data_IF_122809791417
#
_entry.id   IF_122809791417
#
_cell.length_a   1.000
_cell.length_b   1.000
_cell.length_c   1.000
_cell.angle_alpha   90.00
_cell.angle_beta   90.00
_cell.angle_gamma   90.00
#
_symmetry.space_group_name_H-M   'P 1'
#
loop_
_entity.id
_entity.type
_entity.pdbx_description
1 polymer ?
#
# COMPACT_ATOMS: atom_id res chain seq x y z
N UNK A 1 -6.85 -10.34 18.18
CA UNK A 1 -5.30 -10.31 17.37
C UNK A 1 -4.29 -11.47 17.11
N UNK A 2 -4.55 -11.83 15.85
CA UNK A 2 -3.20 -12.80 15.72
C UNK A 2 -2.32 -12.75 15.69
N UNK A 3 -1.08 -13.14 16.32
CA UNK A 3 0.48 -12.80 16.12
C UNK A 3 1.03 -14.25 15.39
N UNK A 4 1.32 -13.62 14.19
CA UNK A 4 2.24 -14.95 13.38
C UNK A 4 3.38 -14.32 13.40
N UNK A 5 4.32 -15.47 14.03
CA UNK A 5 6.40 -15.32 14.77
C UNK A 5 6.26 -16.50 13.49
N UNK A 6 7.39 -15.84 12.33
CA UNK A 6 7.82 -16.87 11.84
C UNK A 6 9.19 -16.68 11.79
N UNK A 7 10.20 -15.63 12.82
CA UNK A 7 11.42 -16.11 13.00
C UNK A 7 12.00 -15.89 14.69
N UNK A 8 12.36 -16.69 15.32
CA UNK A 8 12.99 -16.28 16.55
C UNK A 8 13.72 -14.96 16.96
N UNK A 9 13.11 -14.71 17.81
CA UNK A 9 13.41 -13.27 18.35
C UNK A 9 14.11 -13.35 19.68
N UNK A 10 15.79 -13.62 19.91
CA UNK A 10 16.43 -13.47 21.05
C UNK A 10 16.86 -12.63 21.63
N UNK A 11 16.97 -11.56 20.44
CA UNK A 11 17.43 -9.89 21.17
C UNK A 11 16.46 -8.64 20.65
N UNK A 12 16.35 -7.39 21.15
CA UNK A 12 15.39 -6.49 20.56
C UNK A 12 15.86 -5.80 19.53
N UNK A 13 17.00 -6.13 18.84
CA UNK A 13 17.51 -5.84 17.38
C UNK A 13 17.01 -6.58 16.33
N UNK A 14 16.42 -8.22 16.73
CA UNK A 14 16.23 -9.14 15.94
C UNK A 14 14.55 -8.64 16.00
N UNK A 15 13.82 -8.19 16.29
CA UNK A 15 12.75 -7.27 16.35
C UNK A 15 12.82 -6.34 15.04
N UNK A 16 13.75 -5.47 15.09
CA UNK A 16 13.74 -4.12 14.33
C UNK A 16 13.85 -4.73 12.69
N UNK A 17 14.85 -6.00 12.92
CA UNK A 17 15.70 -6.29 11.36
C UNK A 17 14.55 -7.06 10.71
N UNK A 18 13.75 -8.02 11.91
CA UNK A 18 12.74 -8.64 11.29
C UNK A 18 11.31 -7.55 10.79
N UNK A 19 11.34 -6.86 11.44
CA UNK A 19 10.03 -5.70 11.03
C UNK A 19 10.56 -5.01 9.61
N UNK A 20 12.10 -4.77 9.35
CA UNK A 20 12.28 -3.85 8.28
C UNK A 20 12.25 -4.65 7.39
N UNK A 21 12.39 -6.27 7.41
CA UNK A 21 12.62 -7.23 6.24
C UNK A 21 11.39 -7.57 5.43
N UNK A 22 10.40 -7.96 6.88
CA UNK A 22 9.02 -8.19 6.76
C UNK A 22 8.40 -6.65 5.71
N UNK A 23 8.60 -5.25 6.36
CA UNK A 23 7.83 -4.55 5.24
C UNK A 23 8.51 -3.97 4.17
N UNK A 24 9.94 -4.65 4.02
CA UNK A 24 10.75 -3.88 2.48
C UNK A 24 10.52 -5.20 1.79
N UNK A 25 9.47 -6.16 1.85
CA UNK A 25 9.20 -7.33 0.81
C UNK A 25 7.82 -7.29 0.62
N UNK A 26 6.72 -7.21 1.81
CA UNK A 26 5.51 -7.62 1.30
C UNK A 26 4.71 -7.06 2.48
N UNK A 27 5.18 -6.06 3.79
CA UNK A 27 4.62 -5.86 4.90
C UNK A 27 3.03 -6.47 5.27
N UNK A 28 2.15 -5.64 5.82
CA UNK A 28 0.90 -5.84 5.78
C UNK A 28 0.26 -5.24 4.86
N UNK A 29 -0.07 -5.83 3.62
CA UNK A 29 -0.45 -5.35 2.39
C UNK A 29 -2.09 -4.68 3.09
N UNK A 30 -2.35 -3.34 3.18
CA UNK A 30 -4.16 -3.18 3.22
C UNK A 30 -4.55 -3.53 1.94
N UNK A 31 -5.62 -4.41 1.91
CA UNK A 31 -6.18 -5.89 1.34
C UNK A 31 -6.46 -4.71 -0.14
N UNK A 32 -6.18 -5.49 -1.32
CA UNK A 32 -5.55 -4.91 -2.50
C UNK A 32 -6.97 -4.42 -2.89
N UNK A 33 -8.17 -5.17 -2.61
CA UNK A 33 -9.58 -4.88 -2.06
C UNK A 33 -9.94 -3.22 -2.02
N UNK A 34 -9.64 -3.14 -0.85
CA UNK A 34 -9.99 -2.11 -0.08
C UNK A 34 -9.54 -0.71 -0.97
N UNK A 35 -8.00 -0.85 -1.79
CA UNK A 35 -7.87 0.73 -2.58
C UNK A 35 -9.05 0.44 -4.01
N UNK A 36 -9.35 -0.75 -4.08
CA UNK A 36 -9.93 -1.07 -5.64
C UNK A 36 -11.56 -0.84 -4.92
N UNK A 37 -11.81 -0.40 -4.42
CA UNK A 37 -12.81 -0.06 -3.82
C UNK A 37 -13.15 1.39 -3.55
N UNK A 38 -11.54 1.81 -2.98
CA UNK A 38 -11.95 3.60 -3.26
C UNK A 38 -11.52 3.92 -4.88
N UNK A 39 -10.83 3.72 -5.54
CA UNK A 39 -11.06 3.58 -6.66
C UNK A 39 -12.33 3.22 -7.69
N UNK A 40 -12.86 2.55 -7.18
CA UNK A 40 -14.46 2.36 -7.19
C UNK A 40 -15.43 3.67 -7.04
N UNK A 41 -15.52 3.91 -5.51
CA UNK A 41 -15.65 5.29 -5.33
C UNK A 41 -15.95 6.70 -5.98
N UNK A 42 -14.39 6.65 -6.00
CA UNK A 42 -13.99 7.95 -7.30
C UNK A 42 -14.26 8.19 -8.68
N UNK A 43 -14.77 6.37 -9.05
CA UNK A 43 -15.03 6.47 -10.52
C UNK A 43 -14.31 7.43 -11.40
N UNK A 44 -12.97 7.69 -11.37
CA UNK A 44 -12.16 8.75 -12.33
C UNK A 44 -12.81 8.37 -13.58
N UNK A 45 -12.51 9.28 -14.66
CA UNK A 45 -13.02 9.20 -15.99
C UNK A 45 -11.30 8.80 -16.52
N UNK A 46 -11.58 7.81 -17.71
CA UNK A 46 -10.18 8.14 -18.58
C UNK A 46 -9.91 9.34 -18.81
N UNK A 47 -8.67 9.54 -18.61
CA UNK A 47 -7.99 10.61 -19.57
C UNK A 47 -7.78 11.96 -18.63
N UNK A 48 -8.77 11.56 -17.07
CA UNK A 48 -8.52 12.51 -16.31
C UNK A 48 -6.93 12.45 -15.43
N UNK A 49 -7.20 13.65 -14.35
CA UNK A 49 -5.94 14.26 -13.53
C UNK A 49 -6.45 13.80 -11.91
N UNK A 50 -5.72 12.26 -11.56
CA UNK A 50 -6.07 12.14 -10.33
C UNK A 50 -5.07 13.06 -9.23
N UNK A 51 -5.18 13.58 -8.08
CA UNK A 51 -4.08 13.82 -7.51
C UNK A 51 -4.19 12.92 -6.03
N UNK A 52 -3.68 12.48 -5.30
CA UNK A 52 -3.39 11.30 -4.37
C UNK A 52 -2.38 12.39 -3.43
N UNK A 53 -3.27 13.11 -2.22
CA UNK A 53 -2.88 13.52 -1.08
C UNK A 53 -2.58 12.49 0.07
N UNK A 54 -1.16 12.60 0.35
CA UNK A 54 -0.75 11.14 1.61
C UNK A 54 -0.54 10.05 0.83
N UNK A 55 0.10 9.73 -0.27
CA UNK A 55 -0.11 8.75 -1.20
C UNK A 55 0.02 7.82 -0.33
N UNK A 56 1.31 7.44 -0.06
CA UNK A 56 2.15 6.33 1.08
C UNK A 56 3.03 5.40 -0.14
N UNK A 57 2.49 4.12 -0.14
CA UNK A 57 3.25 3.34 -0.90
C UNK A 57 2.75 3.57 -2.51
N UNK A 58 1.95 4.21 -2.74
CA UNK A 58 1.01 4.95 -4.05
C UNK A 58 -0.15 3.92 -4.59
N UNK A 59 -0.32 2.89 -3.50
CA UNK A 59 -1.53 1.80 -4.02
C UNK A 59 -2.81 2.44 -4.77
N UNK A 60 -3.66 3.34 -4.72
CA UNK A 60 -4.67 3.75 -5.45
C UNK A 60 -4.46 4.41 -6.38
N UNK A 61 -3.18 5.67 -6.10
CA UNK A 61 -2.47 5.90 -7.48
C UNK A 61 -2.07 4.55 -8.84
N UNK A 62 -1.21 3.73 -8.09
CA UNK A 62 -1.15 2.72 -9.39
C UNK A 62 -2.18 1.82 -9.69
N UNK A 63 -3.19 1.97 -9.25
CA UNK A 63 -4.74 1.17 -9.98
C UNK A 63 -5.57 1.71 -10.37
N UNK A 64 -5.31 3.79 -10.25
CA UNK A 64 -6.36 4.35 -10.93
C UNK A 64 -5.52 4.73 -12.45
N UNK A 65 -4.02 4.38 -12.29
CA UNK A 65 -3.62 4.41 -13.78
C UNK A 65 -3.86 3.12 -15.00
N UNK A 66 -4.22 2.01 -14.02
CA UNK A 66 -4.58 0.96 -15.10
C UNK A 66 -6.36 1.23 -15.50
N UNK A 67 -6.65 2.66 -15.18
CA UNK A 67 -8.09 2.84 -15.86
C UNK A 67 -7.91 3.72 -16.61
N UNK A 68 -6.41 4.14 -17.22
CA UNK A 68 -6.49 5.39 -17.99
C UNK A 68 -6.39 6.62 -17.38
N UNK A 69 -6.79 6.50 -16.14
CA UNK A 69 -6.17 8.08 -15.34
C UNK A 69 -4.74 8.43 -15.42
N UNK A 70 -4.46 9.74 -15.18
CA UNK A 70 -2.85 10.29 -14.65
C UNK A 70 -3.20 10.65 -13.47
N UNK A 71 -2.56 9.88 -13.00
CA UNK A 71 -2.50 9.55 -11.21
C UNK A 71 -1.16 10.40 -10.89
N UNK A 72 -1.14 11.48 -9.61
CA UNK A 72 0.14 11.63 -8.98
C UNK A 72 -0.30 11.77 -8.12
N UNK A 73 0.83 11.31 -7.28
CA UNK A 73 1.00 11.17 -5.35
C UNK A 73 2.09 12.17 -5.13
N UNK A 74 0.90 12.68 -3.84
CA UNK A 74 2.37 13.31 -2.53
C UNK A 74 2.23 12.97 -1.34
N UNK A 75 3.10 13.01 -0.64
CA UNK A 75 2.73 12.28 0.72
C UNK A 75 4.36 13.25 1.69
#
# INVERSE_FOLDING_TARGET
MIEIRRTRLDTPADSADAYDEFYATIGIGLRLSFYKWIVRLIDPAPGATLLDMSCGEAKVATLAERRGVRAVGVD
#
